data_IF_483928707996
#
_entry.id   IF_483928707996
#
_cell.length_a   1.000
_cell.length_b   1.000
_cell.length_c   1.000
_cell.angle_alpha   90.00
_cell.angle_beta   90.00
_cell.angle_gamma   90.00
#
_symmetry.space_group_name_H-M   'P 1'
#
loop_
_entity.id
_entity.type
_entity.pdbx_description
1 polymer ?
#
# COMPACT_ATOMS: atom_id res chain seq x y z
N UNK A 1 51.76 -42.93 8.34
CA UNK A 1 51.45 -41.75 8.28
C UNK A 1 50.72 -41.39 6.67
N UNK A 2 49.75 -41.48 6.97
CA UNK A 2 49.01 -41.58 5.60
C UNK A 2 48.30 -40.52 4.82
N UNK A 3 49.25 -40.41 3.74
CA UNK A 3 48.67 -39.36 2.72
C UNK A 3 47.53 -38.86 1.95
N UNK A 4 46.44 -38.08 2.38
CA UNK A 4 45.68 -37.99 1.95
C UNK A 4 45.64 -36.94 0.60
N UNK A 5 44.72 -38.28 -0.17
CA UNK A 5 45.36 -37.90 -1.83
C UNK A 5 44.02 -36.75 -2.33
N UNK A 6 44.35 -35.54 -2.06
CA UNK A 6 43.79 -33.97 -2.44
C UNK A 6 43.47 -34.15 -3.57
N UNK A 7 42.10 -34.51 -4.60
CA UNK A 7 42.56 -34.47 -6.17
C UNK A 7 42.77 -33.82 -6.70
N UNK A 8 43.29 -33.30 -7.56
CA UNK A 8 43.74 -32.12 -8.57
C UNK A 8 42.90 -32.45 -9.48
N UNK A 9 42.11 -31.28 -9.10
CA UNK A 9 40.88 -30.88 -9.99
C UNK A 9 41.82 -30.05 -11.21
N UNK A 10 42.46 -30.17 -12.30
CA UNK A 10 43.03 -29.77 -13.06
C UNK A 10 41.90 -29.19 -14.59
N UNK A 11 40.61 -27.78 -13.62
CA UNK A 11 40.11 -27.42 -15.01
C UNK A 11 40.35 -26.12 -15.13
N UNK A 12 40.44 -25.99 -16.71
CA UNK A 12 41.27 -24.62 -17.47
C UNK A 12 39.80 -24.11 -17.70
N UNK A 13 40.02 -23.11 -17.53
CA UNK A 13 39.57 -21.65 -17.81
C UNK A 13 38.74 -21.68 -19.13
N UNK A 14 37.97 -21.91 -20.19
CA UNK A 14 37.31 -21.62 -21.80
C UNK A 14 37.07 -20.60 -21.92
N UNK A 15 36.82 -19.69 -23.30
CA UNK A 15 36.37 -18.61 -23.61
C UNK A 15 34.69 -19.31 -23.83
N UNK A 16 34.56 -20.53 -24.45
CA UNK A 16 32.88 -20.46 -24.41
C UNK A 16 32.65 -20.66 -23.06
N UNK A 17 32.83 -21.02 -21.73
CA UNK A 17 32.49 -21.26 -20.73
C UNK A 17 32.35 -19.87 -20.04
N UNK A 18 32.93 -18.62 -20.52
CA UNK A 18 33.14 -17.37 -19.82
C UNK A 18 31.60 -16.65 -20.84
N UNK A 19 31.48 -16.62 -21.83
CA UNK A 19 30.34 -16.68 -23.10
C UNK A 19 28.96 -17.08 -22.47
N UNK A 20 29.04 -18.29 -22.20
CA UNK A 20 27.74 -18.81 -21.79
C UNK A 20 27.48 -18.82 -20.59
N UNK A 21 28.29 -18.48 -19.67
CA UNK A 21 27.93 -18.08 -17.92
C UNK A 21 27.39 -16.58 -18.11
N UNK A 22 27.63 -15.50 -18.62
CA UNK A 22 27.98 -14.29 -18.61
C UNK A 22 26.56 -14.13 -20.16
N UNK A 23 26.49 -14.73 -21.16
CA UNK A 23 24.74 -14.98 -20.71
C UNK A 23 23.80 -15.35 -20.24
N UNK A 24 23.98 -16.33 -19.22
CA UNK A 24 23.31 -17.07 -18.79
C UNK A 24 22.94 -16.11 -17.42
N UNK A 25 23.81 -15.09 -16.93
CA UNK A 25 23.65 -14.46 -15.91
C UNK A 25 22.80 -13.28 -15.87
N UNK A 26 22.98 -12.77 -17.28
CA UNK A 26 22.61 -11.47 -18.36
C UNK A 26 20.91 -11.71 -17.85
N UNK A 27 20.90 -13.05 -18.52
CA UNK A 27 19.18 -13.76 -18.54
C UNK A 27 18.64 -13.60 -17.02
N UNK A 28 19.45 -14.19 -16.30
CA UNK A 28 19.00 -14.09 -14.96
C UNK A 28 18.36 -13.03 -14.25
N UNK A 29 19.59 -11.94 -14.39
CA UNK A 29 19.40 -10.66 -13.93
C UNK A 29 17.98 -9.75 -14.28
N UNK A 30 18.39 -10.12 -16.05
CA UNK A 30 16.69 -9.53 -16.72
C UNK A 30 15.61 -10.27 -16.04
N UNK A 31 15.30 -11.31 -16.19
CA UNK A 31 14.11 -12.17 -15.24
C UNK A 31 14.16 -11.69 -14.06
N UNK A 32 15.54 -11.22 -12.83
CA UNK A 32 14.94 -10.92 -12.26
C UNK A 32 14.46 -9.54 -11.82
N UNK A 33 14.80 -8.48 -12.53
CA UNK A 33 14.29 -7.11 -12.84
C UNK A 33 13.07 -7.06 -13.22
N UNK A 34 13.05 -8.16 -13.96
CA UNK A 34 11.18 -7.74 -14.77
C UNK A 34 10.41 -8.22 -13.88
N UNK A 35 10.60 -9.46 -12.94
CA UNK A 35 9.93 -9.88 -11.77
C UNK A 35 9.62 -8.78 -10.88
N UNK A 36 10.90 -7.75 -10.44
CA UNK A 36 10.47 -7.22 -9.77
C UNK A 36 9.88 -5.80 -10.22
N UNK A 37 9.53 -5.63 -11.38
CA UNK A 37 8.83 -4.10 -11.96
C UNK A 37 7.46 -4.90 -11.96
N UNK A 38 6.95 -6.01 -11.80
CA UNK A 38 5.86 -6.10 -12.05
C UNK A 38 5.30 -6.65 -10.88
N UNK A 39 5.87 -7.05 -9.75
CA UNK A 39 5.67 -7.18 -8.51
C UNK A 39 5.46 -5.89 -7.99
N UNK A 40 6.25 -4.63 -8.10
CA UNK A 40 6.43 -3.22 -7.56
C UNK A 40 4.82 -2.63 -7.86
N UNK A 41 4.56 -2.53 -9.11
CA UNK A 41 3.29 -1.89 -9.67
C UNK A 41 2.27 -2.65 -9.48
N UNK A 42 2.29 -3.67 -8.90
CA UNK A 42 1.25 -4.27 -8.13
C UNK A 42 1.17 -4.01 -7.01
N UNK A 43 2.08 -3.74 -6.53
CA UNK A 43 1.77 -3.59 -4.97
C UNK A 43 1.38 -2.14 -4.60
N UNK A 44 1.92 -1.07 -5.37
CA UNK A 44 2.07 0.46 -5.05
C UNK A 44 0.24 0.62 -5.31
N UNK A 45 -0.87 -0.40 -6.14
CA UNK A 45 -1.93 -0.24 -6.92
C UNK A 45 -2.98 -0.69 -5.60
N UNK A 46 -2.22 -1.78 -5.04
CA UNK A 46 -3.23 -2.47 -4.05
C UNK A 46 -3.24 -1.42 -2.79
N UNK A 47 -2.39 -1.11 -2.49
CA UNK A 47 -2.09 -1.02 -1.34
C UNK A 47 -2.70 0.32 -1.18
N UNK A 48 -2.39 1.38 -2.11
CA UNK A 48 -3.20 2.71 -2.54
C UNK A 48 -4.69 2.74 -2.49
N UNK A 49 -5.24 1.51 -3.02
CA UNK A 49 -6.90 1.46 -2.65
C UNK A 49 -7.22 1.00 -1.55
N UNK A 50 -6.49 -0.01 -0.83
CA UNK A 50 -6.93 -0.51 0.69
C UNK A 50 -6.49 0.74 1.69
N UNK A 51 -5.84 1.73 1.29
CA UNK A 51 -5.89 3.10 2.38
C UNK A 51 -7.12 3.78 1.94
N UNK A 52 -7.35 4.13 0.77
CA UNK A 52 -8.21 4.88 0.55
C UNK A 52 -9.63 4.30 0.71
N UNK A 53 -10.10 3.10 0.83
CA UNK A 53 -11.12 2.20 1.03
C UNK A 53 -11.18 2.86 2.99
N UNK A 54 -10.12 2.44 3.54
CA UNK A 54 -10.24 2.49 4.94
C UNK A 54 -10.33 4.08 5.50
N UNK A 55 -10.14 4.82 4.85
CA UNK A 55 -9.49 6.07 5.37
C UNK A 55 -11.10 6.40 4.58
N UNK A 56 -12.03 6.31 3.87
CA UNK A 56 -13.50 6.54 3.21
C UNK A 56 -14.62 6.05 4.32
N UNK A 57 -14.13 4.54 5.16
CA UNK A 57 -14.19 4.10 6.04
C UNK A 57 -14.61 4.86 7.39
N UNK A 58 -13.47 5.46 7.77
CA UNK A 58 -13.24 5.87 8.79
C UNK A 58 -13.65 7.49 8.77
N UNK A 59 -14.23 8.00 7.64
CA UNK A 59 -14.80 8.87 7.59
C UNK A 59 -16.13 8.95 7.55
N UNK A 60 -16.91 8.14 6.54
CA UNK A 60 -18.40 7.82 6.97
C UNK A 60 -18.73 7.20 8.28
N UNK A 61 -18.11 6.80 9.14
CA UNK A 61 -18.42 6.75 10.49
C UNK A 61 -18.47 7.46 11.29
N UNK A 62 -16.96 8.27 11.04
CA UNK A 62 -17.45 9.65 12.09
C UNK A 62 -18.40 10.44 11.70
N UNK A 63 -19.15 10.54 10.15
CA UNK A 63 -20.43 11.32 9.71
C UNK A 63 -21.34 10.70 10.24
N UNK A 64 -21.72 9.26 10.63
CA UNK A 64 -22.03 8.82 11.04
C UNK A 64 -22.56 8.79 12.39
N UNK A 65 -21.56 9.07 13.16
CA UNK A 65 -21.47 9.38 14.82
C UNK A 65 -21.43 10.69 14.65
N UNK A 66 -21.37 11.47 14.10
CA UNK A 66 -21.75 12.76 14.31
C UNK A 66 -23.32 13.49 14.06
N UNK A 67 -23.76 12.48 12.62
CA UNK A 67 -25.06 12.78 12.21
C UNK A 67 -25.70 12.70 13.31
N UNK A 68 -26.00 11.29 13.97
CA UNK A 68 -26.73 10.68 15.23
C UNK A 68 -26.77 11.81 16.80
N UNK A 69 -25.48 12.65 16.55
CA UNK A 69 -25.86 13.82 17.19
C UNK A 69 -26.01 15.36 17.19
N UNK A 70 -26.67 14.79 15.99
CA UNK A 70 -27.33 15.97 15.15
C UNK A 70 -28.00 16.89 15.85
N UNK A 71 -27.78 18.76 16.80
CA UNK A 71 -28.84 19.27 17.25
C UNK A 71 -28.97 20.36 16.72
N UNK A 72 -29.94 21.46 16.95
CA UNK A 72 -29.99 22.41 16.70
C UNK A 72 -28.71 23.59 17.44
N UNK A 73 -28.20 24.40 16.18
CA UNK A 73 -27.43 25.19 16.68
C UNK A 73 -27.96 25.67 17.62
N UNK A 74 -26.46 26.80 18.39
CA UNK A 74 -26.91 27.39 19.33
C UNK A 74 -27.59 28.98 18.84
N UNK A 75 -27.32 29.25 17.28
CA UNK A 75 -27.88 30.34 17.14
C UNK A 75 -29.21 30.21 16.59
N UNK A 76 -30.15 28.77 17.06
CA UNK A 76 -31.25 28.28 16.62
C UNK A 76 -31.21 27.96 15.49
N UNK A 77 -30.12 27.50 14.33
CA UNK A 77 -30.27 26.79 13.40
C UNK A 77 -31.22 25.88 13.48
N UNK A 78 -31.35 25.21 12.20
CA UNK A 78 -31.50 23.90 12.82
C UNK A 78 -30.89 22.63 12.71
N UNK A 79 -31.07 21.31 12.90
CA UNK A 79 -29.95 20.66 13.13
C UNK A 79 -29.16 19.95 11.49
N UNK A 80 -29.68 20.17 10.78
CA UNK A 80 -29.48 19.75 9.29
C UNK A 80 -29.56 21.59 8.60
N UNK A 81 -28.75 21.68 7.99
CA UNK A 81 -29.02 23.01 7.23
C UNK A 81 -28.78 23.12 5.36
N UNK A 82 -28.32 21.95 5.05
CA UNK A 82 -28.22 21.34 3.75
C UNK A 82 -28.05 19.69 3.75
N UNK A 83 -29.10 19.10 2.72
CA UNK A 83 -28.52 17.97 2.13
C UNK A 83 -28.47 18.08 0.24
N UNK A 84 -27.24 18.37 -0.12
CA UNK A 84 -27.21 18.51 -1.67
C UNK A 84 -27.00 17.18 -1.83
N UNK A 85 -26.85 16.99 -3.52
CA UNK A 85 -26.12 15.80 -3.69
C UNK A 85 -25.01 15.18 -3.71
N UNK A 86 -24.24 15.90 -3.37
CA UNK A 86 -22.49 15.90 -3.16
C UNK A 86 -22.22 16.73 -1.96
N UNK A 87 -23.17 16.67 -0.56
CA UNK A 87 -22.84 17.84 0.09
C UNK A 87 -23.90 17.58 1.39
N UNK A 88 -23.15 17.35 2.68
CA UNK A 88 -24.43 17.92 3.90
C UNK A 88 -23.75 18.41 4.60
N UNK A 89 -24.57 19.55 5.44
CA UNK A 89 -23.98 20.45 6.86
C UNK A 89 -25.15 20.53 7.54
N UNK A 90 -24.40 20.35 9.11
CA UNK A 90 -25.36 19.62 10.04
C UNK A 90 -24.70 20.52 11.09
N UNK A 91 -25.06 20.73 12.21
CA UNK A 91 -24.37 21.24 13.68
C UNK A 91 -24.65 19.80 14.71
N UNK A 92 -23.19 19.71 15.62
CA UNK A 92 -23.31 18.39 16.05
C UNK A 92 -22.35 19.05 17.27
N UNK A 93 -22.68 18.11 18.74
CA UNK A 93 -21.87 18.77 19.43
C UNK A 93 -20.45 17.63 19.68
N UNK A 94 -19.26 18.65 19.62
CA UNK A 94 -17.93 17.45 18.86
C UNK A 94 -17.36 17.47 20.51
N UNK A 95 -17.19 18.14 21.31
CA UNK A 95 -17.01 17.91 22.50
C UNK A 95 -17.73 17.20 23.69
N UNK A 96 -19.00 17.22 23.43
CA UNK A 96 -19.98 16.41 24.38
C UNK A 96 -21.00 17.44 25.57
N UNK A 97 -20.38 19.33 25.76
CA UNK A 97 -20.65 19.72 26.75
C UNK A 97 -21.59 20.04 26.39
N UNK A 98 -22.81 19.71 26.19
CA UNK A 98 -24.31 19.72 25.50
C UNK A 98 -24.52 21.60 24.83
N UNK A 99 -23.33 22.13 24.22
CA UNK A 99 -23.34 23.33 23.07
C UNK A 99 -23.46 23.01 21.85
N UNK A 100 -23.79 23.20 20.91
CA UNK A 100 -23.95 22.90 19.14
C UNK A 100 -23.15 24.21 18.59
#
# INVERSE_FOLDING_TARGET
MNKSQIPNLKHGFTLVEVLVTGFLAVAVGAALVGLQYILTQNQLTVFSNYINVDEANFGITNLERELRSARSGDNGSYPLEIAGDWEIIFYSDIDYDGNA
#
